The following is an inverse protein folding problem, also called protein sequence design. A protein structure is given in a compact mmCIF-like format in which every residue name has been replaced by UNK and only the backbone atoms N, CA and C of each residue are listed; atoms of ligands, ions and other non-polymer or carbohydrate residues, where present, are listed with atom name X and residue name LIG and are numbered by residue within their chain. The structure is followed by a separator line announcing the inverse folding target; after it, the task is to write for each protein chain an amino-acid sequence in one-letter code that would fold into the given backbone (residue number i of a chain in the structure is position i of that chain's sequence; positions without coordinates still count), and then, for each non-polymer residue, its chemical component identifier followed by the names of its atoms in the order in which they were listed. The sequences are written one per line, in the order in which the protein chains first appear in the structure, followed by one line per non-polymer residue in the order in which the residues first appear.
data_IF_969081566101
#
_entry.id   IF_969081566101
#
_cell.length_a   1.000
_cell.length_b   1.000
_cell.length_c   1.000
_cell.angle_alpha   90.00
_cell.angle_beta   90.00
_cell.angle_gamma   90.00
#
_symmetry.space_group_name_H-M   'P 1'
#
loop_
_entity.id
_entity.type
_entity.pdbx_description
1 polymer ?
#
# COMPACT_ATOMS: atom_id res chain seq x y z
N UNK A 1 -2.01 0.12 -10.72
CA UNK A 1 -3.17 -0.18 -10.91
C UNK A 1 -4.62 0.01 -9.97
N UNK A 2 -4.94 1.01 -9.62
CA UNK A 2 -5.93 1.42 -9.10
C UNK A 2 -7.32 0.19 -8.63
N UNK A 3 -7.53 0.43 -7.71
CA UNK A 3 -8.13 -0.74 -7.53
C UNK A 3 -9.67 -0.22 -7.91
N UNK A 4 -10.03 0.78 -8.03
CA UNK A 4 -11.42 1.33 -8.45
C UNK A 4 -11.90 1.04 -9.96
N UNK A 5 -10.89 0.78 -10.49
CA UNK A 5 -10.53 -0.06 -12.10
C UNK A 5 -11.44 -1.46 -12.17
N UNK A 6 -11.24 -2.27 -10.90
CA UNK A 6 -11.58 -3.23 -10.68
C UNK A 6 -12.50 -3.77 -10.85
N UNK A 7 -13.70 -2.86 -10.19
CA UNK A 7 -14.92 -2.55 -9.56
C UNK A 7 -15.98 -1.83 -10.69
N UNK A 8 -15.08 -1.07 -11.07
CA UNK A 8 -15.84 -0.07 -12.47
C UNK A 8 -14.86 -0.19 -13.65
N UNK A 9 -15.20 -0.51 -14.66
CA UNK A 9 -14.22 -0.44 -15.56
C UNK A 9 -14.98 0.43 -16.56
N UNK A 10 -15.76 1.65 -16.47
CA UNK A 10 -15.45 2.92 -16.60
C UNK A 10 -15.26 4.02 -15.89
N UNK A 11 -14.42 3.86 -14.88
CA UNK A 11 -13.54 4.75 -13.83
C UNK A 11 -12.49 4.97 -14.59
N UNK A 12 -12.79 6.42 -14.83
CA UNK A 12 -11.50 7.11 -15.42
C UNK A 12 -9.70 7.67 -14.08
N UNK A 13 -9.41 7.04 -15.10
CA UNK A 13 -7.98 7.23 -14.08
C UNK A 13 -7.51 8.60 -14.02
N UNK A 14 -7.27 9.04 -12.46
CA UNK A 14 -7.29 10.41 -12.01
C UNK A 14 -5.95 10.31 -11.28
N UNK A 15 -4.93 11.37 -11.03
CA UNK A 15 -4.15 12.11 -10.21
C UNK A 15 -4.29 10.86 -8.72
N UNK A 16 -5.28 10.55 -8.24
CA UNK A 16 -5.38 9.55 -7.18
C UNK A 16 -4.56 8.44 -7.20
N UNK A 17 -5.11 8.05 -8.85
CA UNK A 17 -4.48 6.50 -9.06
C UNK A 17 -3.21 6.47 -9.14
N UNK A 18 -2.41 7.75 -9.71
CA UNK A 18 -1.31 7.77 -9.32
C UNK A 18 -0.28 7.58 -7.74
N UNK A 19 -1.45 7.96 -6.50
CA UNK A 19 -1.23 8.38 -5.30
C UNK A 19 -0.85 6.40 -5.04
N UNK A 20 -2.13 6.24 -5.67
CA UNK A 20 -2.26 4.63 -5.41
C UNK A 20 -1.07 3.78 -5.55
N UNK A 21 -0.74 4.40 -6.96
CA UNK A 21 -0.22 3.29 -7.62
C UNK A 21 1.51 3.44 -7.31
N UNK A 22 1.61 4.86 -6.49
CA UNK A 22 3.06 4.85 -5.66
C UNK A 22 3.17 4.36 -4.47
N UNK A 23 2.20 4.32 -3.98
CA UNK A 23 2.01 3.54 -2.75
C UNK A 23 2.24 2.26 -2.87
N UNK A 24 1.84 1.60 -3.98
CA UNK A 24 2.42 0.04 -4.34
C UNK A 24 3.99 0.07 -4.60
N UNK A 25 4.22 0.89 -5.33
CA UNK A 25 5.80 1.26 -5.44
C UNK A 25 6.52 1.26 -4.18
N UNK A 26 6.14 2.09 -3.37
CA UNK A 26 7.31 2.29 -2.27
C UNK A 26 6.83 0.91 -1.36
N UNK A 27 5.65 0.38 -1.67
CA UNK A 27 6.03 -1.05 -0.86
C UNK A 27 6.66 -2.32 -1.26
N UNK A 28 6.73 -2.66 -3.14
CA UNK A 28 7.71 -3.04 -3.04
C UNK A 28 9.46 -2.71 -3.52
N UNK A 29 9.34 -1.46 -3.14
CA UNK A 29 10.62 -0.98 -2.48
C UNK A 29 10.96 -1.13 -1.24
N UNK A 30 10.32 -1.54 -0.41
CA UNK A 30 10.34 -1.40 1.27
C UNK A 30 9.64 -3.09 1.57
N UNK A 31 9.37 -3.30 0.79
CA UNK A 31 9.17 -4.91 1.24
C UNK A 31 10.03 -6.13 0.43
N UNK A 32 10.75 -5.14 -0.58
CA UNK A 32 10.90 -6.23 -1.74
C UNK A 32 9.98 -7.43 -2.03
N UNK A 33 8.94 -7.04 -1.96
CA UNK A 33 7.64 -8.11 -2.12
C UNK A 33 6.62 -7.68 -3.47
N UNK A 34 6.49 -8.23 -4.45
CA UNK A 34 5.02 -7.61 -5.08
C UNK A 34 3.87 -7.54 -3.92
N UNK A 35 2.91 -6.65 -4.22
CA UNK A 35 2.01 -6.52 -2.92
C UNK A 35 0.60 -7.72 -2.93
N UNK A 36 0.90 -8.71 -4.34
CA UNK A 36 -0.16 -9.43 -4.29
C UNK A 36 0.46 -11.15 -4.59
N UNK A 37 1.73 -11.06 -3.95
CA UNK A 37 2.67 -12.20 -4.37
C UNK A 37 2.14 -13.78 -4.53
N UNK A 38 0.63 -13.75 -3.81
CA UNK A 38 -0.01 -15.31 -3.81
C UNK A 38 -1.15 -15.23 -3.81
N UNK A 39 -1.94 -14.36 -4.63
CA UNK A 39 -3.39 -14.71 -5.23
C UNK A 39 -3.62 -14.60 -6.40
N UNK A 40 -4.57 -15.84 -6.72
CA UNK A 40 -4.93 -16.23 -8.59
C UNK A 40 -5.82 -14.54 -8.66
N UNK A 41 -5.72 -14.19 -9.90
CA UNK A 41 -6.19 -13.07 -10.63
C UNK A 41 -7.48 -12.63 -10.07
N UNK A 42 -8.49 -14.26 -10.11
CA UNK A 42 -9.77 -13.86 -8.98
C UNK A 42 -10.05 -13.45 -7.72
N UNK A 43 -8.89 -13.75 -7.00
CA UNK A 43 -8.82 -13.52 -5.33
C UNK A 43 -8.39 -12.48 -5.53
N UNK A 44 -7.53 -12.14 -6.08
CA UNK A 44 -7.13 -10.57 -5.91
C UNK A 44 -8.19 -9.62 -6.27
N UNK A 45 -8.91 -9.48 -7.63
CA UNK A 45 -10.12 -8.73 -8.19
C UNK A 45 -11.13 -8.49 -6.96
N UNK A 46 -11.85 -10.06 -5.96
CA UNK A 46 -12.49 -9.96 -4.91
C UNK A 46 -12.34 -9.09 -3.65
N UNK A 47 -10.65 -9.41 -3.32
CA UNK A 47 -10.28 -8.74 -1.99
C UNK A 47 -10.43 -7.00 -2.32
N UNK A 48 -9.71 -6.80 -3.67
CA UNK A 48 -9.54 -5.40 -3.56
C UNK A 48 -11.14 -4.95 -3.70
N UNK A 49 -11.97 -5.31 -4.09
CA UNK A 49 -13.22 -5.38 -4.56
C UNK A 49 -13.62 -5.03 -3.23
N UNK A 50 -14.01 -5.99 -2.41
CA UNK A 50 -14.70 -5.96 -1.00
C UNK A 50 -14.27 -4.86 0.30
N UNK A 51 -12.97 -4.29 0.00
CA UNK A 51 -12.38 -3.54 0.83
C UNK A 51 -11.94 -4.79 1.52
N UNK A 52 -12.04 -5.91 1.42
CA UNK A 52 -11.35 -6.76 2.52
C UNK A 52 -10.26 -6.77 2.51
N UNK A 53 -9.43 -6.14 3.73
CA UNK A 53 -7.98 -5.75 3.98
C UNK A 53 -7.44 -7.36 3.35
N UNK A 54 -6.11 -7.21 2.15
CA UNK A 54 -5.51 -8.03 2.14
C UNK A 54 -5.09 -8.50 3.44
N UNK A 55 -5.12 -9.65 4.26
CA UNK A 55 -5.03 -9.86 5.73
C UNK A 55 -4.69 -8.20 6.86
N UNK A 56 -4.90 -7.29 6.72
CA UNK A 56 -4.67 -6.06 6.88
C UNK A 56 -3.03 -6.18 7.92
N UNK A 57 -2.49 -6.60 6.96
CA UNK A 57 -1.00 -6.85 7.58
C UNK A 57 -0.17 -5.76 8.03
N UNK A 58 -0.30 -4.55 7.62
CA UNK A 58 -0.38 -3.12 7.90
C UNK A 58 -1.04 -2.66 9.03
N UNK A 59 -1.50 -3.40 10.03
CA UNK A 59 -1.35 -2.67 11.37
C UNK A 59 -0.09 -1.87 11.67
N UNK A 60 -0.01 -0.69 12.11
CA UNK A 60 1.07 0.18 12.39
C UNK A 60 2.16 -0.13 13.23
N UNK A 61 2.16 -1.31 13.53
CA UNK A 61 3.09 -2.84 13.67
C UNK A 61 3.89 -3.66 12.51
N UNK A 62 3.46 -4.03 11.69
CA UNK A 62 3.43 -4.27 10.46
C UNK A 62 4.12 -3.50 9.31
N UNK A 63 3.49 -2.43 9.17
CA UNK A 63 4.39 -1.51 8.02
C UNK A 63 5.68 -1.18 9.18
N UNK A 64 5.51 -0.55 10.38
CA UNK A 64 6.87 -0.58 11.28
C UNK A 64 7.96 -2.43 10.97
N UNK A 65 7.62 -3.28 10.72
CA UNK A 65 7.73 -4.57 10.76
C UNK A 65 8.84 -4.49 9.16
N UNK A 66 8.02 -4.68 7.99
CA UNK A 66 8.24 -4.52 6.52
C UNK A 66 9.52 -3.19 6.27
N UNK A 67 8.93 -2.20 6.89
CA UNK A 67 10.09 -0.77 6.58
C UNK A 67 11.60 -1.20 7.90
N UNK A 68 11.73 -2.16 8.92
CA UNK A 68 12.77 -2.54 9.25
C UNK A 68 13.54 -4.04 8.99
N UNK A 69 12.77 -4.82 8.82
CA UNK A 69 13.13 -5.99 8.01
C UNK A 69 14.19 -6.09 7.05
N UNK A 70 15.27 -5.49 7.00
CA UNK A 70 16.60 -6.28 6.53
C UNK A 70 16.99 -6.72 8.08
N UNK A 71 17.56 -8.00 7.21
CA UNK A 71 18.74 -8.53 7.85
C UNK A 71 19.19 -9.60 6.83
N UNK A 72 20.45 -9.70 6.37
CA UNK A 72 21.31 -11.05 5.82
C UNK A 72 22.11 -11.27 6.37
N UNK A 73 22.56 -9.70 7.30
CA UNK A 73 24.26 -10.10 8.32
C UNK A 73 24.36 -8.57 8.42
N UNK A 74 23.68 -8.13 9.72
CA UNK A 74 24.09 -7.12 10.51
C UNK A 74 23.68 -5.74 9.62
N UNK A 75 22.75 -4.91 9.57
CA UNK A 75 22.52 -3.16 9.87
C UNK A 75 20.81 -3.17 10.27
N UNK A 76 20.73 -3.36 11.73
CA UNK A 76 20.66 -3.34 12.82
C UNK A 76 20.65 -1.32 12.82
N UNK A 77 19.15 -0.56 12.82
CA UNK A 77 18.80 -0.09 13.01
C UNK A 77 17.18 -0.02 12.67
N UNK A 78 15.76 -0.07 13.45
CA UNK A 78 14.93 0.18 13.18
C UNK A 78 14.85 1.68 12.25
N UNK A 79 14.41 1.74 11.39
CA UNK A 79 13.93 3.63 11.25
C UNK A 79 12.83 3.73 12.53
N UNK A 80 14.03 3.40 13.65
CA UNK A 80 13.17 4.23 15.29
C UNK A 80 12.68 5.58 15.97
N UNK A 81 12.11 6.62 14.57
CA UNK A 81 11.78 7.67 14.40
C UNK A 81 11.15 7.81 13.07
N UNK A 82 10.73 6.95 12.80
CA UNK A 82 9.49 6.79 11.29
C UNK A 82 8.16 8.13 11.85
N UNK A 83 8.46 9.02 11.31
CA UNK A 83 7.31 10.26 11.65
C UNK A 83 6.12 9.25 11.90
N UNK A 84 5.03 9.52 12.81
CA UNK A 84 3.62 9.38 12.56
C UNK A 84 2.92 9.68 11.48
N UNK A 85 3.07 10.50 10.98
CA UNK A 85 2.48 11.33 9.88
C UNK A 85 3.16 11.25 8.50
N UNK A 86 4.32 10.23 8.85
CA UNK A 86 4.80 9.68 6.95
C UNK A 86 3.87 8.13 7.28
N UNK A 87 3.76 7.61 8.30
CA UNK A 87 2.93 5.88 8.50
C UNK A 87 1.54 6.77 8.07
N UNK A 88 0.95 7.73 8.50
CA UNK A 88 -0.68 7.96 8.63
C UNK A 88 -0.62 8.58 6.75
N UNK A 89 0.37 9.24 6.50
CA UNK A 89 0.10 9.49 5.21
C UNK A 89 0.52 8.10 3.84
N UNK A 90 1.37 7.30 4.86
CA UNK A 90 1.43 5.87 3.52
C UNK A 90 -0.32 4.79 4.03
N UNK A 91 -0.70 5.04 4.91
CA UNK A 91 -1.72 4.86 4.99
C UNK A 91 -2.62 5.05 4.68
N UNK A 92 -2.86 6.31 4.04
CA UNK A 92 -3.89 6.98 3.48
C UNK A 92 -3.92 6.65 1.74
N UNK A 93 -2.48 6.74 1.22
CA UNK A 93 -2.30 6.80 -0.06
C UNK A 93 -2.75 5.37 -0.86
N UNK A 94 -3.05 4.25 0.01
CA UNK A 94 -3.65 3.13 -0.13
C UNK A 94 -5.55 2.84 0.28
N UNK A 95 -6.10 4.39 0.06
CA UNK A 95 -6.94 3.98 0.54
C UNK A 95 -7.99 3.20 -0.92
N UNK A 96 -9.05 2.82 -0.60
CA UNK A 96 -9.82 2.23 -1.84
C UNK A 96 -10.60 3.19 -2.54
N UNK A 97 -11.09 4.01 -1.96
CA UNK A 97 -12.32 5.39 -2.17
C UNK A 97 -10.65 6.36 -2.68
N UNK A 98 -11.01 6.98 -4.03
CA UNK A 98 -9.85 7.64 -4.39
C UNK A 98 -9.49 9.17 -3.58
N UNK A 99 -10.86 9.48 -3.19
CA UNK A 99 -11.35 10.97 -2.45
C UNK A 99 -10.84 10.63 -1.18
N UNK A 100 -10.34 9.39 -0.47
CA UNK A 100 -10.10 9.51 1.08
C UNK A 100 -7.85 9.90 0.68
N UNK A 101 -7.55 9.37 -0.97
CA UNK A 101 -6.52 9.58 -0.92
C UNK A 101 -5.72 10.59 -0.56
N UNK A 102 -4.21 10.88 0.12
CA UNK A 102 -4.07 12.31 -0.09
C UNK A 102 -4.09 13.06 -1.28
N UNK A 103 -3.42 14.48 -1.29
CA UNK A 103 -3.01 14.95 -2.82
C UNK A 103 -1.97 14.98 -3.59
N UNK A 104 -1.10 15.05 -4.31
CA UNK A 104 -0.05 14.95 -4.53
C UNK A 104 0.95 16.00 -4.08
N UNK A 105 0.26 17.42 -3.73
CA UNK A 105 0.59 18.48 -2.89
C UNK A 105 0.90 18.36 -1.49
N UNK A 106 0.24 17.33 -0.59
CA UNK A 106 0.35 17.16 0.79
C UNK A 106 1.61 16.93 1.32
#
# INVERSE_FOLDING_TARGET
MDPKILNDHSYDLTKKSDIYSLAALFWQLTSCRPPFEFETDIGLEIRIINGTHISKPWSKSYLSHVICHRDRSNLGRAISNTNDEYVKLYQRCWEFEPDDRPDISE
#
